data_IF_861640695794
#
_entry.id   IF_861640695794
#
_cell.length_a   1.000
_cell.length_b   1.000
_cell.length_c   1.000
_cell.angle_alpha   90.00
_cell.angle_beta   90.00
_cell.angle_gamma   90.00
#
_symmetry.space_group_name_H-M   'P 1'
#
loop_
_entity.id
_entity.type
_entity.pdbx_description
1 polymer ?
#
# COMPACT_ATOMS: atom_id res chain seq x y z
N UNK A 1 -11.62 -33.67 27.45
CA UNK A 1 -10.60 -34.80 27.05
C UNK A 1 -9.56 -34.14 26.54
N UNK A 2 -8.31 -34.78 26.57
CA UNK A 2 -6.74 -34.30 25.92
C UNK A 2 -7.17 -34.18 24.26
N UNK A 3 -7.90 -35.07 24.04
CA UNK A 3 -8.21 -34.70 22.00
C UNK A 3 -9.03 -33.78 21.80
N UNK A 4 -9.85 -33.21 22.86
CA UNK A 4 -10.75 -31.69 22.55
C UNK A 4 -10.12 -30.68 22.53
N UNK A 5 -8.82 -30.89 23.56
CA UNK A 5 -8.18 -29.82 24.07
C UNK A 5 -7.02 -29.71 22.55
N UNK A 6 -6.43 -30.76 22.12
CA UNK A 6 -5.76 -30.54 20.99
C UNK A 6 -6.57 -30.08 19.58
N UNK A 7 -7.51 -30.71 19.41
CA UNK A 7 -8.37 -30.04 18.16
C UNK A 7 -8.67 -28.52 18.40
N UNK A 8 -9.05 -27.81 19.67
CA UNK A 8 -9.61 -26.80 19.95
C UNK A 8 -8.44 -25.56 19.39
N UNK A 9 -7.08 -26.58 20.12
CA UNK A 9 -5.63 -25.28 19.57
C UNK A 9 -5.17 -25.43 18.18
N UNK A 10 -5.82 -26.44 17.43
CA UNK A 10 -5.19 -26.52 16.25
C UNK A 10 -6.06 -26.01 15.44
N UNK A 11 -7.59 -25.46 15.71
CA UNK A 11 -8.64 -24.94 15.40
C UNK A 11 -7.69 -23.21 15.37
N UNK A 12 -7.42 -23.07 16.69
CA UNK A 12 -6.98 -21.40 16.69
C UNK A 12 -5.93 -21.55 16.07
N UNK A 13 -4.78 -22.43 15.87
CA UNK A 13 -3.87 -22.10 14.90
C UNK A 13 -4.36 -21.58 13.14
N UNK A 14 -5.09 -22.54 13.00
CA UNK A 14 -5.49 -22.49 11.67
C UNK A 14 -6.01 -20.88 11.42
N UNK A 15 -7.10 -20.66 12.18
CA UNK A 15 -7.62 -19.61 12.18
C UNK A 15 -6.70 -18.00 12.65
N UNK A 16 -6.34 -18.25 13.17
CA UNK A 16 -5.04 -17.24 13.53
C UNK A 16 -3.87 -17.24 11.76
N UNK A 17 -3.41 -18.23 11.24
CA UNK A 17 -3.03 -18.36 10.16
C UNK A 17 -3.76 -17.91 8.77
N UNK A 18 -4.90 -18.04 8.89
CA UNK A 18 -5.91 -17.89 7.78
C UNK A 18 -6.03 -16.30 8.14
N UNK A 19 -6.62 -15.46 9.51
CA UNK A 19 -6.47 -14.11 9.37
C UNK A 19 -5.73 -13.55 9.08
N UNK A 20 -3.89 -13.96 9.31
CA UNK A 20 -2.73 -13.49 8.75
C UNK A 20 -2.46 -13.39 7.51
N UNK A 21 -3.31 -14.64 6.38
CA UNK A 21 -2.85 -14.79 5.30
C UNK A 21 -4.10 -13.27 4.74
N UNK A 22 -4.96 -13.45 5.43
CA UNK A 22 -5.95 -12.34 4.76
C UNK A 22 -5.61 -10.66 5.23
N UNK A 23 -4.58 -10.75 5.87
CA UNK A 23 -4.02 -9.55 6.27
C UNK A 23 -3.31 -8.72 5.14
N UNK A 24 -2.46 -10.20 4.92
CA UNK A 24 -1.48 -10.07 3.56
C UNK A 24 -1.90 -10.04 2.48
N UNK A 25 -3.00 -10.78 2.12
CA UNK A 25 -3.23 -10.44 0.88
C UNK A 25 -4.16 -8.88 0.61
N UNK A 26 -4.78 -8.50 1.77
CA UNK A 26 -5.25 -6.87 1.50
C UNK A 26 -4.17 -6.56 1.10
N UNK A 27 -3.11 -6.01 1.85
CA UNK A 27 -1.77 -4.93 2.12
C UNK A 27 -1.41 -5.47 0.39
N UNK A 28 -0.78 -6.75 -0.17
CA UNK A 28 -0.14 -7.02 -1.59
C UNK A 28 -1.77 -5.93 -2.24
N UNK A 29 -2.36 -6.30 -2.09
CA UNK A 29 -4.01 -5.99 -3.21
C UNK A 29 -4.07 -4.11 -3.20
N UNK A 30 -3.77 -3.71 -2.08
CA UNK A 30 -3.84 -2.53 -1.69
C UNK A 30 -2.36 -1.65 -2.57
N UNK A 31 -1.23 -2.60 -2.15
CA UNK A 31 -0.17 -2.06 -2.77
C UNK A 31 -0.31 -2.63 -4.51
N UNK A 32 -0.94 -3.37 -4.58
CA UNK A 32 -0.97 -3.31 -6.27
C UNK A 32 -1.84 -2.31 -6.97
N UNK A 33 -2.71 -1.57 -6.01
CA UNK A 33 -3.33 -0.47 -6.71
C UNK A 33 -2.92 0.58 -7.05
N UNK A 34 -1.50 0.89 -6.74
CA UNK A 34 -0.44 1.89 -7.17
C UNK A 34 1.00 1.29 -7.96
N UNK A 35 0.66 -0.01 -8.30
CA UNK A 35 1.77 -0.63 -9.38
C UNK A 35 1.50 -0.27 -10.81
N UNK A 36 2.15 -0.19 -11.93
CA UNK A 36 2.09 -0.23 -13.20
C UNK A 36 1.14 -1.33 -13.47
N UNK A 37 1.62 -2.84 -13.34
CA UNK A 37 0.56 -3.85 -13.54
C UNK A 37 -0.33 -4.25 -12.28
N UNK A 38 -1.77 -4.38 -12.09
CA UNK A 38 -2.09 -5.04 -10.86
C UNK A 38 -2.91 -6.45 -11.47
N UNK A 39 -2.41 -7.34 -10.80
CA UNK A 39 -2.83 -8.85 -10.81
C UNK A 39 -2.98 -9.64 -9.81
N UNK A 40 -3.94 -10.67 -9.85
CA UNK A 40 -4.14 -11.78 -8.79
C UNK A 40 -3.70 -12.45 -9.25
N UNK A 41 -2.28 -13.53 -8.78
CA UNK A 41 -2.13 -14.55 -9.17
C UNK A 41 -1.42 -15.83 -7.82
N UNK A 42 -2.02 -16.85 -7.82
CA UNK A 42 -1.23 -17.27 -7.06
C UNK A 42 -1.40 -18.96 -7.82
N UNK A 43 -0.22 -19.73 -6.86
CA UNK A 43 -0.26 -21.30 -7.16
C UNK A 43 -0.87 -21.85 -5.89
N UNK A 44 -1.74 -23.30 -6.05
CA UNK A 44 -2.07 -23.81 -4.45
C UNK A 44 -2.73 -23.23 -3.62
N UNK A 45 -3.52 -22.06 -4.18
CA UNK A 45 -4.55 -21.16 -2.98
C UNK A 45 -5.30 -20.19 -3.48
N UNK A 46 -6.41 -19.64 -3.28
CA UNK A 46 -7.53 -19.18 -3.64
C UNK A 46 -6.85 -17.77 -3.83
N UNK A 47 -7.14 -17.66 -5.28
CA UNK A 47 -6.90 -16.11 -6.13
C UNK A 47 -7.96 -14.73 -6.23
N UNK A 48 -9.12 -15.24 -5.67
CA UNK A 48 -10.17 -15.04 -5.69
C UNK A 48 -10.73 -14.80 -4.02
N UNK A 49 -10.89 -12.71 -4.38
CA UNK A 49 -10.82 -12.35 -2.62
C UNK A 49 -11.95 -12.58 -2.02
N UNK A 50 -13.54 -12.76 -2.43
CA UNK A 50 -14.62 -13.26 -2.23
C UNK A 50 -14.93 -14.53 -1.52
N UNK A 51 -13.60 -15.23 -1.22
CA UNK A 51 -13.46 -16.85 -0.63
C UNK A 51 -13.01 -16.36 0.83
N UNK A 52 -12.61 -15.13 0.77
CA UNK A 52 -11.93 -14.60 2.63
C UNK A 52 -12.92 -13.81 3.16
N UNK A 53 -13.73 -14.08 2.91
CA UNK A 53 -15.40 -13.11 3.66
C UNK A 53 -15.45 -11.86 3.45
N UNK A 54 -16.82 -11.72 4.14
CA UNK A 54 -17.22 -10.19 3.72
C UNK A 54 -16.33 -9.15 3.90
N UNK A 55 -15.43 -9.13 4.78
CA UNK A 55 -14.65 -7.81 5.26
C UNK A 55 -13.39 -8.04 4.10
N UNK A 56 -12.93 -9.20 3.49
CA UNK A 56 -11.96 -8.96 2.63
C UNK A 56 -12.56 -8.30 1.09
N UNK A 57 -13.43 -8.61 1.38
CA UNK A 57 -14.42 -8.81 -0.35
C UNK A 57 -14.72 -7.29 -0.50
N UNK A 58 -15.01 -6.56 0.53
CA UNK A 58 -14.97 -4.91 0.81
C UNK A 58 -14.61 -4.40 0.50
N UNK A 59 -13.03 -4.73 1.35
CA UNK A 59 -12.09 -3.68 1.31
C UNK A 59 -11.24 -4.02 -0.16
N UNK A 60 -10.82 -5.19 -0.67
CA UNK A 60 -10.77 -5.77 -2.04
C UNK A 60 -11.37 -4.61 -3.03
N UNK A 61 -12.65 -4.93 -3.24
CA UNK A 61 -13.48 -3.81 -4.22
C UNK A 61 -13.14 -2.53 -3.32
N UNK A 62 -13.18 -1.96 -2.91
CA UNK A 62 -12.47 -0.58 -2.54
C UNK A 62 -11.43 -0.35 -3.21
N UNK A 63 -10.20 -1.11 -3.17
CA UNK A 63 -8.89 -0.89 -3.64
C UNK A 63 -9.03 -0.63 -5.03
N UNK A 64 -10.33 -1.48 -5.67
CA UNK A 64 -10.21 -1.81 -7.35
C UNK A 64 -10.78 -1.01 -7.93
N UNK A 65 -12.15 -0.63 -7.04
CA UNK A 65 -13.17 0.94 -7.42
C UNK A 65 -11.60 2.15 -7.55
N UNK A 66 -10.94 2.11 -6.87
CA UNK A 66 -9.96 3.18 -6.68
C UNK A 66 -8.82 2.59 -7.82
N UNK A 67 -8.52 1.65 -8.38
CA UNK A 67 -7.55 1.40 -9.26
C UNK A 67 -8.44 1.86 -10.13
N UNK A 68 -9.75 2.11 -10.47
CA UNK A 68 -10.26 2.16 -11.91
C UNK A 68 -10.33 4.03 -11.73
N UNK A 69 -10.61 4.55 -10.58
CA UNK A 69 -10.50 6.11 -10.56
C UNK A 69 -9.46 6.70 -10.84
N UNK A 70 -8.41 6.03 -10.58
CA UNK A 70 -6.77 6.16 -10.65
C UNK A 70 -6.47 6.26 -12.24
N UNK A 71 -7.25 4.63 -13.17
CA UNK A 71 -6.69 5.09 -14.47
C UNK A 71 -6.55 6.22 -15.49
N UNK A 72 -7.25 7.65 -15.69
CA UNK A 72 -7.28 8.56 -16.28
C UNK A 72 -5.41 8.93 -15.84
N UNK A 73 -5.16 8.73 -14.63
CA UNK A 73 -3.66 8.93 -14.34
C UNK A 73 -2.74 8.46 -14.71
N UNK A 74 -2.93 6.96 -14.09
CA UNK A 74 -2.23 5.94 -15.10
C UNK A 74 -2.29 6.10 -16.34
N UNK A 75 -2.83 6.00 -17.35
CA UNK A 75 -3.50 5.90 -18.77
C UNK A 75 -2.19 7.56 -19.16
N UNK A 76 -2.25 8.36 -18.39
CA UNK A 76 -1.40 10.09 -18.79
C UNK A 76 -0.09 9.83 -18.49
N UNK A 77 0.36 8.92 -17.11
CA UNK A 77 1.33 8.82 -17.13
C UNK A 77 2.36 7.44 -17.41
N UNK A 78 1.56 6.30 -18.19
CA UNK A 78 1.80 5.48 -19.23
C UNK A 78 2.16 6.14 -20.56
N UNK A 79 1.72 7.41 -21.07
CA UNK A 79 2.10 8.08 -21.96
C UNK A 79 2.91 8.67 -21.68
N UNK A 80 3.72 9.06 -20.70
CA UNK A 80 4.90 9.94 -20.73
C UNK A 80 6.30 8.67 -20.54
N UNK A 81 5.80 7.78 -20.43
CA UNK A 81 6.63 6.46 -20.45
C UNK A 81 7.06 6.68 -21.54
N UNK A 82 6.21 6.06 -22.65
CA UNK A 82 6.19 5.86 -23.84
C UNK A 82 6.95 7.17 -24.61
N UNK A 83 6.75 8.35 -24.57
CA UNK A 83 7.19 9.21 -25.26
C UNK A 83 8.06 10.06 -24.75
N UNK A 84 8.60 10.23 -22.87
CA UNK A 84 9.25 10.71 -22.63
C UNK A 84 10.49 10.10 -21.79
N UNK A 85 10.82 8.74 -21.88
CA UNK A 85 11.62 7.67 -21.55
C UNK A 85 11.56 7.80 -19.71
N UNK A 86 10.16 8.38 -18.95
CA UNK A 86 10.28 7.89 -17.84
C UNK A 86 9.86 7.08 -17.58
N UNK A 87 9.83 6.60 -15.80
CA UNK A 87 8.94 5.51 -15.55
C UNK A 87 7.72 5.51 -14.47
N UNK A 88 6.69 4.78 -14.05
CA UNK A 88 5.84 5.13 -13.49
C UNK A 88 5.84 4.87 -12.24
N UNK A 89 6.33 3.36 -11.74
CA UNK A 89 6.96 3.00 -10.47
C UNK A 89 8.20 3.60 -10.19
N UNK A 90 8.58 4.62 -9.16
CA UNK A 90 9.78 5.22 -8.75
C UNK A 90 10.25 5.22 -7.61
N UNK A 91 11.56 4.15 -7.49
CA UNK A 91 12.25 4.11 -6.03
C UNK A 91 12.60 5.81 -5.32
N UNK A 92 12.86 5.79 -4.16
CA UNK A 92 12.56 7.56 -4.03
C UNK A 92 13.66 7.77 -4.43
N UNK A 93 14.77 7.20 -4.25
CA UNK A 93 16.41 7.56 -5.36
C UNK A 93 16.49 8.29 -6.50
N UNK A 94 15.05 7.95 -6.99
CA UNK A 94 15.28 8.52 -8.89
C UNK A 94 14.50 10.17 -8.88
N UNK A 95 13.94 10.18 -6.93
CA UNK A 95 13.21 11.81 -7.53
C UNK A 95 13.91 12.54 -6.34
N UNK A 96 14.98 12.31 -5.83
CA UNK A 96 15.01 12.55 -4.31
C UNK A 96 16.65 12.09 -3.92
N UNK A 97 17.40 11.49 -4.98
CA UNK A 97 18.86 11.15 -5.31
C UNK A 97 19.91 11.94 -4.06
N UNK A 98 19.36 13.70 -4.14
CA UNK A 98 21.07 14.15 -2.50
C UNK A 98 20.11 13.86 -1.35
N UNK A 99 18.88 13.61 -0.97
CA UNK A 99 18.31 13.31 0.26
C UNK A 99 18.52 11.76 0.60
N UNK A 100 19.62 12.09 1.96
CA UNK A 100 19.94 10.77 2.67
C UNK A 100 18.95 10.16 3.08
N UNK A 101 17.97 10.57 3.86
CA UNK A 101 16.93 10.29 4.40
C UNK A 101 15.83 8.56 3.44
N UNK A 102 15.59 9.92 1.70
CA UNK A 102 14.99 9.01 0.61
C UNK A 102 15.93 8.19 0.27
N UNK A 103 17.42 7.95 0.23
CA UNK A 103 18.17 6.83 -0.41
C UNK A 103 17.77 5.18 0.55
N UNK A 104 17.74 6.04 2.08
CA UNK A 104 17.76 4.68 2.97
C UNK A 104 15.83 4.15 2.85
N UNK A 105 15.09 4.57 2.57
CA UNK A 105 13.55 4.21 2.17
C UNK A 105 13.48 2.75 1.41
N UNK A 106 13.00 1.56 1.88
CA UNK A 106 13.27 0.24 1.17
C UNK A 106 11.92 -0.01 0.64
N UNK A 107 10.82 0.59 1.09
CA UNK A 107 9.59 0.23 0.61
C UNK A 107 8.84 1.49 0.51
N UNK A 108 9.00 2.30 0.19
CA UNK A 108 8.58 3.80 0.38
C UNK A 108 8.23 3.98 -1.82
N UNK A 109 7.74 4.59 -2.28
CA UNK A 109 7.75 5.01 -3.77
C UNK A 109 7.12 5.79 -4.15
N UNK A 110 7.50 7.08 -5.48
CA UNK A 110 6.31 7.31 -5.98
C UNK A 110 5.69 6.82 -6.80
N UNK A 111 4.54 6.51 -7.35
CA UNK A 111 3.68 6.87 -8.44
C UNK A 111 3.42 7.57 -9.17
N UNK A 112 3.94 7.88 -9.91
CA UNK A 112 4.11 8.83 -10.87
C UNK A 112 4.70 9.59 -10.12
N UNK A 113 4.76 11.26 -10.66
CA UNK A 113 5.32 12.05 -10.27
C UNK A 113 4.63 13.08 -8.71
N UNK A 114 3.27 12.52 -8.63
CA UNK A 114 2.53 13.08 -7.60
C UNK A 114 2.14 12.18 -6.15
N UNK A 115 2.36 11.04 -6.59
CA UNK A 115 2.02 10.82 -5.69
C UNK A 115 2.69 9.63 -4.59
N UNK A 116 3.08 9.81 -3.38
CA UNK A 116 4.17 9.07 -2.77
C UNK A 116 3.21 7.76 -1.74
N UNK A 117 3.45 6.21 -1.97
CA UNK A 117 3.36 5.03 -1.26
C UNK A 117 3.68 4.78 -0.93
N UNK A 118 3.27 4.60 0.54
CA UNK A 118 3.91 3.55 1.41
C UNK A 118 3.28 2.14 2.08
N UNK A 119 3.90 1.48 1.10
CA UNK A 119 3.62 -0.02 1.70
C UNK A 119 3.67 -0.54 3.24
N UNK A 120 2.69 -0.83 3.76
CA UNK A 120 2.60 -1.67 4.91
C UNK A 120 3.45 -2.95 5.30
N UNK A 121 4.29 -3.15 5.04
CA UNK A 121 4.98 -4.71 4.82
C UNK A 121 5.18 -5.45 6.66
N UNK A 122 4.64 -5.07 7.15
CA UNK A 122 4.71 -5.55 8.30
C UNK A 122 3.51 -6.15 8.53
N UNK A 123 3.03 -7.11 9.62
CA UNK A 123 2.13 -7.60 10.37
C UNK A 123 1.45 -6.94 11.37
N UNK A 124 0.62 -6.65 11.38
CA UNK A 124 -0.81 -5.89 12.34
C UNK A 124 -0.04 -4.55 12.78
N UNK A 125 0.67 -3.76 12.26
CA UNK A 125 1.53 -3.20 13.27
C UNK A 125 0.24 -1.68 13.59
N UNK A 126 0.70 -1.07 14.98
CA UNK A 126 -0.31 -0.36 15.45
C UNK A 126 0.02 1.23 14.44
N UNK A 127 1.24 1.52 14.30
CA UNK A 127 1.52 2.67 13.76
C UNK A 127 2.41 2.70 12.41
N UNK A 128 2.49 3.69 11.47
CA UNK A 128 3.38 3.31 9.93
C UNK A 128 4.09 4.25 9.95
N UNK A 129 5.12 4.58 10.01
CA UNK A 129 6.80 5.06 10.23
C UNK A 129 7.08 5.89 8.87
N UNK A 130 6.67 6.92 8.07
CA UNK A 130 6.37 7.35 6.59
C UNK A 130 7.67 8.53 6.49
N UNK A 131 8.43 8.34 5.69
CA UNK A 131 9.15 9.46 5.56
C UNK A 131 9.02 10.43 4.18
N UNK A 132 8.22 11.59 4.18
CA UNK A 132 8.32 12.15 3.40
C UNK A 132 9.54 13.55 3.39
N UNK A 133 9.45 13.72 1.53
CA UNK A 133 10.57 14.36 1.64
C UNK A 133 10.52 15.88 1.24
N UNK A 134 11.66 16.81 1.39
CA UNK A 134 10.98 18.20 1.72
C UNK A 134 10.29 18.52 0.20
N UNK A 135 9.14 19.37 0.41
CA UNK A 135 8.77 19.77 -1.00
C UNK A 135 8.12 21.30 -0.49
N UNK A 136 8.21 22.23 -1.04
CA UNK A 136 7.50 23.77 -0.97
C UNK A 136 6.54 23.64 -1.06
N UNK A 137 5.67 22.99 -1.33
CA UNK A 137 4.06 23.15 -0.91
C UNK A 137 3.39 21.79 0.58
N UNK A 138 4.31 21.58 0.61
CA UNK A 138 4.10 20.13 1.42
C UNK A 138 3.59 19.08 0.65
N UNK A 139 3.06 18.90 1.91
CA UNK A 139 2.03 16.76 1.62
C UNK A 139 0.40 17.16 1.81
N UNK A 140 -0.10 16.30 1.57
CA UNK A 140 -1.58 15.95 1.53
C UNK A 140 -1.73 14.42 1.76
N UNK A 141 -2.50 14.19 2.76
CA UNK A 141 -3.20 12.73 2.71
C UNK A 141 -4.16 12.73 1.54
N UNK A 142 -3.62 11.43 0.76
CA UNK A 142 -4.69 10.89 -0.39
C UNK A 142 -6.13 11.19 -0.20
N UNK A 143 -6.53 10.37 1.05
CA UNK A 143 -7.64 10.04 1.15
C UNK A 143 -8.60 11.10 2.00
N UNK A 144 -8.12 11.75 2.46
CA UNK A 144 -8.72 12.69 3.51
C UNK A 144 -8.19 14.75 2.54
N UNK A 145 -7.38 14.43 1.81
CA UNK A 145 -7.36 15.78 1.74
C UNK A 145 -6.71 16.57 2.12
N UNK A 146 -6.60 16.54 3.26
CA UNK A 146 -5.80 17.16 4.38
C UNK A 146 -4.45 17.14 4.56
N UNK A 147 -3.73 18.57 4.76
CA UNK A 147 -2.10 19.23 4.58
C UNK A 147 -1.81 18.17 5.95
N UNK A 148 -0.17 17.47 5.74
CA UNK A 148 0.18 16.65 6.99
C UNK A 148 1.19 17.74 7.65
N UNK A 149 1.14 17.53 8.71
CA UNK A 149 2.07 18.15 9.40
C UNK A 149 3.12 16.95 9.76
N UNK A 150 4.49 17.26 9.43
CA UNK A 150 5.58 16.83 9.83
C UNK A 150 6.16 16.80 10.73
N UNK A 151 7.40 15.65 11.20
CA UNK A 151 8.31 16.54 12.19
C UNK A 151 9.36 15.95 11.47
N UNK A 152 10.60 16.59 11.46
CA UNK A 152 11.38 16.50 10.52
C UNK A 152 12.03 15.64 9.21
N UNK A 153 10.64 15.77 8.41
CA UNK A 153 10.25 14.87 7.29
C UNK A 153 9.67 13.91 7.92
N UNK A 154 9.41 13.04 8.54
CA UNK A 154 8.45 12.05 8.74
C UNK A 154 7.24 12.30 9.75
N UNK A 155 6.45 11.06 9.28
CA UNK A 155 5.16 10.78 10.06
C UNK A 155 5.09 9.70 10.82
N UNK A 156 4.27 9.28 11.92
CA UNK A 156 3.39 8.06 12.00
C UNK A 156 2.10 8.62 11.78
N UNK A 157 1.39 7.03 10.78
CA UNK A 157 0.22 6.71 10.41
C UNK A 157 -0.08 6.16 11.33
N UNK A 158 -1.24 6.10 11.99
CA UNK A 158 -2.53 5.06 12.63
C UNK A 158 -2.63 4.02 11.51
N UNK A 159 -2.03 2.41 11.44
CA UNK A 159 -2.42 1.80 11.12
C UNK A 159 -3.98 0.67 10.72
N UNK A 160 -4.53 0.77 9.36
CA UNK A 160 -5.93 0.29 9.96
C UNK A 160 -5.48 -0.80 8.26
N UNK A 161 -6.82 -2.03 8.66
CA UNK A 161 -6.91 -2.53 7.52
C UNK A 161 -7.47 -2.27 5.73
N UNK A 162 -8.24 -0.93 6.34
CA UNK A 162 -8.65 0.03 4.98
C UNK A 162 -8.53 0.53 3.89
N UNK A 163 -7.09 0.73 4.31
CA UNK A 163 -6.08 1.44 3.64
C UNK A 163 -4.57 1.34 3.67
N UNK A 164 -3.62 1.56 2.72
CA UNK A 164 -2.39 1.83 2.78
C UNK A 164 -1.58 3.50 3.14
N UNK A 165 -0.98 4.15 3.67
CA UNK A 165 -0.65 5.45 3.77
C UNK A 165 -0.08 5.82 2.15
N UNK A 166 -0.86 6.87 1.62
CA UNK A 166 -0.42 7.33 0.00
C UNK A 166 -0.70 9.11 0.37
N UNK A 167 0.31 9.75 -0.05
CA UNK A 167 0.21 11.23 0.05
C UNK A 167 0.37 11.61 -1.62
N UNK A 168 0.06 12.89 -1.07
CA UNK A 168 0.14 13.41 -2.58
C UNK A 168 0.91 14.83 -2.54
N UNK A 169 2.13 14.89 -3.27
CA UNK A 169 2.72 16.00 -3.85
C UNK A 169 2.12 16.83 -3.82
N UNK A 170 2.47 17.98 -3.13
CA UNK A 170 1.69 19.83 -3.71
C UNK A 170 2.84 20.10 -4.94
N UNK A 171 2.04 21.28 -5.78
CA UNK A 171 2.45 21.49 -7.23
C UNK A 171 3.32 22.04 -7.11
#
# INVERSE_FOLDING_TARGET
SKKTLMIFFIRILILRAEKKYHERFLRWLQTATFLPLMRVHGYQTNTEFWNYGEQVTRIARKSLELRYRLFPYIYSESARVSLEASTLMRPMIMDYGTDSLALVQKYEFMFGPSLLVAPIVEESPAMWHVYLPENKGGWYDFFTGKKVQMNSGTIDVPVSLENIPVFVKAG
#
